data_IF_104810176213
#
_entry.id   IF_104810176213
#
_cell.length_a   1.000
_cell.length_b   1.000
_cell.length_c   1.000
_cell.angle_alpha   90.00
_cell.angle_beta   90.00
_cell.angle_gamma   90.00
#
_symmetry.space_group_name_H-M   'P 1'
#
loop_
_entity.id
_entity.type
_entity.pdbx_description
1 polymer ?
#
# COMPACT_ATOMS: atom_id res chain seq x y z
N UNK A 1 -19.39 -40.79 19.38
CA UNK A 1 -20.62 -40.05 20.13
C UNK A 1 -20.71 -38.91 20.04
N UNK A 2 -21.08 -37.81 19.00
CA UNK A 2 -22.20 -36.60 18.98
C UNK A 2 -22.33 -35.99 19.92
N UNK A 3 -22.52 -34.74 18.97
CA UNK A 3 -23.12 -34.02 19.29
C UNK A 3 -22.63 -32.48 19.48
N UNK A 4 -21.88 -31.91 18.19
CA UNK A 4 -22.32 -30.06 18.31
C UNK A 4 -23.87 -29.56 18.84
N UNK A 5 -23.49 -28.54 19.53
CA UNK A 5 -24.70 -27.81 19.73
C UNK A 5 -24.67 -26.67 19.69
N UNK A 6 -25.44 -25.46 18.75
CA UNK A 6 -25.86 -24.58 19.11
C UNK A 6 -26.98 -24.07 20.24
N UNK A 7 -27.14 -23.42 20.39
CA UNK A 7 -28.22 -22.21 20.03
C UNK A 7 -28.43 -20.99 20.47
N UNK A 8 -29.07 -19.88 19.64
CA UNK A 8 -30.18 -19.40 18.87
C UNK A 8 -31.02 -19.61 20.33
N UNK A 9 -30.93 -18.24 20.89
CA UNK A 9 -31.66 -17.97 21.74
C UNK A 9 -31.30 -16.61 22.14
N UNK A 10 -31.70 -15.04 21.47
CA UNK A 10 -33.16 -14.20 21.92
C UNK A 10 -34.16 -13.88 20.45
N UNK A 11 -34.60 -13.84 20.06
CA UNK A 11 -35.99 -12.89 19.28
C UNK A 11 -36.54 -12.69 20.34
N UNK A 12 -36.11 -11.15 20.45
CA UNK A 12 -37.18 -10.08 21.07
C UNK A 12 -36.90 -8.68 21.57
N UNK A 13 -36.82 -7.93 20.40
CA UNK A 13 -37.90 -6.73 21.31
C UNK A 13 -38.17 -5.31 20.09
N UNK A 14 -39.60 -5.88 19.38
CA UNK A 14 -40.25 -4.95 18.42
C UNK A 14 -40.65 -3.84 18.96
N UNK A 15 -40.43 -2.85 18.43
CA UNK A 15 -41.72 -1.33 18.46
C UNK A 15 -41.62 -0.65 19.88
N UNK A 16 -41.07 0.41 19.51
CA UNK A 16 -40.91 1.88 20.23
C UNK A 16 -40.90 2.63 19.55
N UNK A 17 -42.50 3.46 18.79
CA UNK A 17 -42.82 4.44 18.54
C UNK A 17 -41.73 5.78 17.53
N UNK A 18 -42.26 5.86 16.58
CA UNK A 18 -42.04 7.29 15.38
C UNK A 18 -42.96 8.21 16.31
N UNK A 19 -42.69 9.53 16.06
CA UNK A 19 -42.94 10.88 16.03
C UNK A 19 -42.51 11.94 16.59
N UNK A 20 -41.31 12.63 15.85
CA UNK A 20 -41.82 14.33 15.90
C UNK A 20 -41.71 14.81 14.69
N UNK A 21 -43.00 15.69 14.25
CA UNK A 21 -43.06 16.26 12.62
C UNK A 21 -42.40 17.53 12.60
N UNK A 22 -41.78 18.07 11.42
CA UNK A 22 -42.82 19.02 10.95
C UNK A 22 -41.98 20.42 10.93
N UNK A 23 -41.47 21.15 10.40
CA UNK A 23 -41.68 21.96 8.75
C UNK A 23 -40.77 22.90 8.30
N UNK A 24 -40.95 22.86 6.92
CA UNK A 24 -40.88 23.69 6.22
C UNK A 24 -39.89 24.77 6.63
N UNK A 25 -39.11 25.81 5.23
CA UNK A 25 -38.98 25.79 4.41
C UNK A 25 -38.04 26.87 3.23
N UNK A 26 -38.45 26.61 2.08
CA UNK A 26 -37.00 26.89 0.80
C UNK A 26 -36.83 28.22 0.87
N UNK A 27 -36.11 29.27 0.70
CA UNK A 27 -36.07 30.52 0.17
C UNK A 27 -34.70 31.29 -0.48
N UNK A 28 -34.24 30.92 -1.49
CA UNK A 28 -33.59 31.74 -2.15
C UNK A 28 -34.29 32.73 -3.30
N UNK A 29 -33.83 33.99 -3.56
CA UNK A 29 -32.72 34.70 -4.46
C UNK A 29 -32.26 35.80 -3.81
N UNK A 30 -30.87 35.77 -4.50
CA UNK A 30 -30.38 37.00 -5.10
C UNK A 30 -28.94 36.24 -5.67
N UNK A 31 -28.63 37.01 -7.06
CA UNK A 31 -27.89 37.26 -8.08
C UNK A 31 -27.03 38.26 -7.66
N UNK A 32 -25.78 39.18 -7.63
CA UNK A 32 -24.50 38.96 -8.21
C UNK A 32 -23.13 39.95 -7.65
N UNK A 33 -22.24 39.91 -8.35
CA UNK A 33 -21.62 39.51 -9.73
C UNK A 33 -20.52 38.48 -9.32
N UNK A 34 -19.53 38.09 -10.15
CA UNK A 34 -18.20 37.12 -10.55
C UNK A 34 -17.46 38.00 -10.08
N UNK A 35 -16.50 37.63 -9.15
CA UNK A 35 -15.45 37.84 -9.53
C UNK A 35 -14.13 36.58 -9.75
N UNK A 36 -13.74 37.07 -11.19
CA UNK A 36 -13.18 35.74 -11.96
C UNK A 36 -10.94 36.11 -11.54
N UNK A 37 -11.05 35.87 -10.57
CA UNK A 37 -9.73 35.16 -10.39
C UNK A 37 -9.01 33.76 -10.66
N UNK A 38 -9.09 33.52 -12.21
CA UNK A 38 -8.76 32.34 -12.64
C UNK A 38 -7.26 31.73 -12.46
N UNK A 39 -6.88 31.36 -11.10
CA UNK A 39 -5.65 30.87 -10.79
C UNK A 39 -5.33 29.62 -11.85
N UNK A 40 -4.73 30.00 -13.24
CA UNK A 40 -4.17 29.28 -13.69
C UNK A 40 -3.37 28.32 -13.23
N UNK A 41 -4.13 27.14 -12.85
CA UNK A 41 -3.19 25.76 -12.61
C UNK A 41 -2.17 25.48 -13.80
N UNK A 42 -0.61 25.46 -13.24
CA UNK A 42 0.24 25.09 -14.52
C UNK A 42 0.18 23.46 -13.90
N UNK A 43 -0.67 22.84 -15.03
CA UNK A 43 -0.28 21.01 -15.28
C UNK A 43 0.89 21.33 -15.54
N UNK A 44 1.44 20.75 -15.01
CA UNK A 44 2.68 20.06 -15.47
C UNK A 44 2.39 18.63 -16.51
N UNK A 45 3.08 18.95 -17.54
CA UNK A 45 2.72 17.62 -18.41
C UNK A 45 2.94 15.86 -17.89
N UNK A 46 1.74 15.29 -17.81
CA UNK A 46 1.90 13.84 -17.35
C UNK A 46 2.40 13.22 -18.71
N UNK A 47 3.86 13.11 -18.21
CA UNK A 47 4.31 12.14 -19.11
C UNK A 47 3.60 10.37 -19.30
N UNK A 48 2.71 10.65 -20.00
CA UNK A 48 1.97 9.39 -20.75
C UNK A 48 2.69 8.75 -21.60
N UNK A 49 3.95 7.54 -20.46
CA UNK A 49 4.34 6.68 -21.87
C UNK A 49 3.59 6.04 -22.72
N UNK A 50 4.03 5.70 -23.83
CA UNK A 50 2.66 4.86 -24.39
C UNK A 50 2.98 3.57 -24.17
N UNK A 51 2.82 2.21 -24.84
CA UNK A 51 2.60 1.08 -24.39
C UNK A 51 3.65 0.75 -24.85
N UNK A 52 4.24 1.62 -26.15
CA UNK A 52 5.25 0.77 -26.87
C UNK A 52 7.40 1.39 -26.17
N UNK A 53 6.90 2.15 -25.10
CA UNK A 53 7.42 2.47 -24.44
C UNK A 53 7.82 1.60 -22.97
N UNK A 54 6.93 0.99 -22.46
CA UNK A 54 6.65 -0.18 -21.43
C UNK A 54 7.10 -1.39 -21.89
N UNK A 55 7.24 -1.37 -23.42
CA UNK A 55 7.67 -2.78 -23.72
C UNK A 55 9.34 -2.88 -24.49
N UNK A 56 10.03 -1.71 -24.22
CA UNK A 56 11.31 -1.81 -25.02
C UNK A 56 12.19 -2.68 -24.14
N UNK A 57 12.73 -3.63 -24.90
CA UNK A 57 13.76 -4.46 -24.21
C UNK A 57 14.99 -3.52 -23.48
N UNK A 58 15.73 -3.10 -22.06
CA UNK A 58 16.46 -2.58 -21.77
C UNK A 58 17.74 -2.82 -21.97
N UNK A 59 17.66 -2.19 -23.15
CA UNK A 59 19.41 -2.08 -23.31
C UNK A 59 20.50 -1.50 -23.03
N UNK A 60 20.34 -0.76 -21.86
CA UNK A 60 21.26 0.06 -21.51
C UNK A 60 21.97 -1.09 -20.31
N UNK A 61 21.71 -1.97 -19.69
CA UNK A 61 22.10 -2.43 -18.95
C UNK A 61 21.97 -4.08 -18.71
N UNK A 62 22.05 -4.84 -20.16
CA UNK A 62 22.23 -6.12 -20.37
C UNK A 62 21.03 -6.77 -19.33
N UNK A 63 19.96 -6.80 -18.75
CA UNK A 63 18.98 -7.18 -17.82
C UNK A 63 18.91 -8.72 -18.42
N UNK A 64 18.32 -9.78 -17.33
CA UNK A 64 17.53 -10.65 -17.76
C UNK A 64 16.54 -10.51 -18.24
N UNK A 65 15.78 -11.16 -19.45
CA UNK A 65 14.56 -11.20 -19.21
C UNK A 65 13.65 -12.39 -18.86
N UNK A 66 12.11 -12.11 -18.33
CA UNK A 66 11.40 -13.21 -17.93
C UNK A 66 10.24 -13.65 -18.56
N UNK A 67 9.99 -12.94 -20.10
CA UNK A 67 9.43 -13.43 -20.95
C UNK A 67 8.28 -12.86 -20.50
N UNK A 68 7.35 -12.21 -19.95
CA UNK A 68 6.34 -11.74 -18.99
C UNK A 68 5.50 -12.42 -18.09
N UNK A 69 6.59 -13.08 -17.56
CA UNK A 69 6.20 -14.16 -16.28
C UNK A 69 5.64 -12.96 -15.13
N UNK A 70 4.61 -13.81 -14.81
CA UNK A 70 3.97 -12.99 -13.79
C UNK A 70 4.75 -13.40 -12.23
N UNK A 71 5.32 -12.99 -11.76
CA UNK A 71 5.68 -12.91 -10.22
C UNK A 71 4.74 -12.67 -9.46
N UNK A 72 4.97 -13.89 -8.43
CA UNK A 72 4.29 -13.78 -6.97
C UNK A 72 4.70 -13.27 -5.96
N UNK A 73 4.29 -12.09 -5.34
CA UNK A 73 4.95 -11.47 -4.54
C UNK A 73 4.27 -10.97 -2.66
N UNK A 74 4.63 -11.19 -2.19
CA UNK A 74 4.12 -11.56 -1.11
C UNK A 74 4.21 -9.69 0.00
N UNK A 75 3.33 -8.87 0.39
CA UNK A 75 3.55 -8.27 1.81
C UNK A 75 2.47 -7.70 2.88
N UNK A 76 2.42 -7.33 3.58
CA UNK A 76 2.01 -6.78 4.38
C UNK A 76 0.84 -5.38 4.65
N UNK A 77 1.23 -4.77 4.07
CA UNK A 77 -0.02 -3.34 3.91
C UNK A 77 0.11 -2.82 5.12
N UNK A 78 0.82 -2.80 5.94
CA UNK A 78 1.02 -2.00 6.99
C UNK A 78 2.53 -1.29 7.44
N UNK A 79 2.82 -0.65 6.76
CA UNK A 79 3.84 -0.36 6.92
C UNK A 79 4.59 1.03 6.26
N UNK A 80 3.94 2.42 6.64
CA UNK A 80 4.34 3.43 5.52
C UNK A 80 5.67 3.85 5.92
N UNK A 81 6.41 4.69 4.88
CA UNK A 81 6.25 5.13 3.47
C UNK A 81 6.22 4.16 2.62
N UNK A 82 7.02 2.84 3.03
CA UNK A 82 7.22 1.19 2.10
C UNK A 82 6.09 0.65 1.39
N UNK A 83 4.91 0.16 1.98
CA UNK A 83 3.82 -0.24 1.63
C UNK A 83 2.93 -0.18 2.55
N UNK A 84 1.87 0.31 2.05
CA UNK A 84 0.35 0.49 3.42
C UNK A 84 -0.60 0.80 2.20
N UNK A 85 -2.11 0.66 2.89
CA UNK A 85 -3.37 0.60 2.20
C UNK A 85 -3.43 2.19 2.08
N UNK A 86 -3.60 3.06 1.25
CA UNK A 86 -3.46 4.59 1.00
C UNK A 86 -5.67 4.67 1.86
N UNK A 87 -5.49 5.78 2.70
CA UNK A 87 -6.40 5.78 3.74
C UNK A 87 -7.83 6.30 2.62
N UNK A 88 -7.25 7.69 1.81
CA UNK A 88 -8.23 8.07 1.29
C UNK A 88 -8.58 7.03 -0.03
N UNK A 89 -7.83 6.35 -1.06
CA UNK A 89 -8.68 5.73 -2.14
C UNK A 89 -9.08 4.55 -2.15
N UNK A 90 -8.02 3.63 -0.59
CA UNK A 90 -8.56 2.07 0.15
C UNK A 90 -7.48 1.21 -0.91
N UNK A 91 -6.84 1.98 -1.65
CA UNK A 91 -5.65 1.11 -2.56
C UNK A 91 -4.13 0.99 -1.92
N UNK A 92 -3.46 -0.33 -2.19
CA UNK A 92 -2.59 -0.54 -1.78
C UNK A 92 -1.22 0.32 -2.35
N UNK A 93 -0.67 0.93 -2.14
CA UNK A 93 0.72 1.71 -2.70
C UNK A 93 1.72 1.95 -1.61
N UNK A 94 2.68 2.38 -2.44
CA UNK A 94 3.86 2.87 -1.54
C UNK A 94 4.82 1.95 -2.28
N UNK A 95 6.15 2.44 -1.44
CA UNK A 95 7.62 2.79 -2.60
C UNK A 95 8.01 1.94 -2.85
N UNK A 96 7.73 0.88 -2.23
CA UNK A 96 8.11 -0.86 -2.41
C UNK A 96 6.86 -1.54 -3.58
N UNK A 97 5.89 -0.84 -4.13
CA UNK A 97 4.73 -1.45 -5.03
C UNK A 97 5.45 -0.43 -6.16
N UNK A 98 5.98 0.80 -5.83
CA UNK A 98 6.57 1.70 -7.27
C UNK A 98 8.27 0.68 -7.69
N UNK A 99 8.91 0.58 -6.57
CA UNK A 99 9.81 -0.41 -6.74
C UNK A 99 9.63 -1.22 -7.38
N UNK A 100 8.95 -2.92 -7.38
CA UNK A 100 8.86 -3.93 -7.71
C UNK A 100 8.00 -3.58 -9.27
N UNK A 101 7.65 -3.07 -9.44
CA UNK A 101 6.66 -2.52 -10.76
C UNK A 101 7.72 -2.12 -11.70
N UNK A 102 8.11 -1.12 -11.14
CA UNK A 102 9.59 -0.70 -11.97
C UNK A 102 10.76 -1.59 -12.36
N UNK A 103 11.27 -2.94 -11.29
CA UNK A 103 11.82 -4.03 -11.66
C UNK A 103 10.98 -4.76 -12.90
N UNK A 104 9.81 -5.16 -12.59
CA UNK A 104 9.41 -5.77 -13.65
C UNK A 104 9.08 -5.40 -15.02
N UNK A 105 8.81 -3.99 -15.13
CA UNK A 105 8.97 -3.75 -16.21
C UNK A 105 10.15 -3.35 -17.05
N UNK A 106 11.67 -3.28 -15.94
CA UNK A 106 12.38 -3.61 -16.85
C UNK A 106 12.97 -4.82 -17.44
N UNK A 107 12.52 -6.40 -16.34
CA UNK A 107 12.48 -7.46 -16.56
C UNK A 107 11.66 -8.44 -17.70
N UNK A 108 11.05 -7.30 -18.05
CA UNK A 108 9.75 -8.29 -18.28
C UNK A 108 8.99 -8.87 -17.82
N UNK A 109 8.11 -8.84 -16.50
CA UNK A 109 7.43 -9.54 -16.01
C UNK A 109 6.62 -8.62 -15.47
N UNK A 110 5.53 -9.54 -15.44
CA UNK A 110 4.58 -8.15 -14.23
C UNK A 110 4.13 -9.20 -12.68
N UNK A 111 3.86 -8.12 -11.77
CA UNK A 111 3.63 -8.99 -10.57
C UNK A 111 2.54 -9.34 -10.17
N UNK A 112 1.46 -10.13 -9.15
CA UNK A 112 0.72 -10.54 -8.67
C UNK A 112 0.90 -10.54 -6.81
N UNK A 113 0.84 -9.29 -6.62
CA UNK A 113 0.39 -9.02 -5.56
C UNK A 113 -0.54 -9.88 -4.28
N UNK A 114 0.26 -10.76 -3.36
CA UNK A 114 -0.87 -11.23 -1.65
C UNK A 114 -0.64 -10.22 -0.19
N UNK A 115 -1.63 -9.86 0.05
CA UNK A 115 -1.34 -9.50 1.34
C UNK A 115 -1.27 -10.92 2.03
N UNK A 116 -0.28 -10.76 3.19
CA UNK A 116 0.02 -11.93 4.19
C UNK A 116 0.67 -11.30 5.31
N UNK A 117 0.52 -11.82 6.50
CA UNK A 117 1.29 -11.61 7.46
C UNK A 117 2.73 -11.61 7.60
N UNK A 118 3.32 -10.50 8.18
CA UNK A 118 4.68 -10.61 8.32
C UNK A 118 5.45 -11.78 8.91
N UNK A 119 4.84 -12.36 9.87
CA UNK A 119 5.42 -13.54 10.51
C UNK A 119 5.45 -14.92 9.76
N UNK A 120 4.10 -14.83 8.74
CA UNK A 120 3.91 -15.97 7.94
C UNK A 120 4.66 -15.79 6.33
N UNK A 121 5.48 -14.89 6.03
CA UNK A 121 5.73 -14.42 4.79
C UNK A 121 7.54 -14.89 4.34
N UNK A 122 8.46 -15.22 5.22
CA UNK A 122 9.40 -15.73 5.49
C UNK A 122 9.42 -17.02 4.57
N UNK A 123 8.41 -17.84 5.95
CA UNK A 123 8.26 -19.58 5.83
C UNK A 123 7.60 -19.74 4.60
N UNK A 124 6.78 -18.91 4.04
CA UNK A 124 5.86 -19.06 2.85
C UNK A 124 6.83 -18.99 1.28
N UNK A 125 7.94 -18.04 1.22
CA UNK A 125 8.64 -17.91 0.40
C UNK A 125 9.72 -18.82 0.85
N UNK A 126 9.72 -19.59 1.52
CA UNK A 126 10.93 -20.96 1.50
C UNK A 126 10.10 -21.92 1.42
N UNK A 127 9.01 -22.00 1.07
CA UNK A 127 8.22 -23.05 1.19
C UNK A 127 7.74 -23.19 -0.45
N UNK A 128 8.72 -22.10 -1.30
CA UNK A 128 7.70 -21.64 -2.78
C UNK A 128 6.54 -21.20 -2.80
N UNK A 129 5.54 -20.95 -1.80
CA UNK A 129 4.21 -20.40 -2.35
C UNK A 129 4.36 -19.08 -3.05
N UNK A 130 5.47 -17.94 -2.39
CA UNK A 130 5.48 -16.76 -3.09
C UNK A 130 7.10 -16.95 -4.02
N UNK A 131 7.05 -16.22 -4.89
CA UNK A 131 8.51 -15.90 -5.25
C UNK A 131 9.21 -14.59 -4.87
N UNK A 132 8.77 -13.93 -4.54
CA UNK A 132 9.48 -12.59 -3.58
C UNK A 132 8.31 -12.15 -1.99
N UNK A 133 9.20 -11.62 -1.54
CA UNK A 133 8.67 -10.80 -0.22
C UNK A 133 9.59 -9.26 -0.64
N UNK A 134 8.59 -8.44 -0.48
CA UNK A 134 8.42 -6.64 -0.42
C UNK A 134 8.18 -6.73 0.50
N UNK A 135 8.75 -6.15 1.70
CA UNK A 135 7.92 -5.59 3.07
C UNK A 135 9.22 -5.05 4.54
N UNK A 136 9.71 -4.01 4.00
CA UNK A 136 11.32 -3.58 4.55
C UNK A 136 11.79 -5.25 5.46
N UNK A 137 12.43 -5.78 4.77
CA UNK A 137 12.69 -6.92 5.45
C UNK A 137 14.18 -7.02 5.95
N UNK A 138 14.58 -6.43 7.21
CA UNK A 138 16.04 -6.25 7.15
C UNK A 138 16.66 -7.66 6.67
N UNK A 139 17.79 -7.38 6.33
CA UNK A 139 18.70 -8.62 6.23
C UNK A 139 19.04 -8.84 7.19
N UNK A 140 19.18 -10.74 7.92
CA UNK A 140 19.59 -11.08 8.91
C UNK A 140 20.34 -12.06 8.62
N UNK A 141 21.54 -13.15 9.36
CA UNK A 141 22.13 -14.58 8.82
C UNK A 141 20.65 -15.36 9.17
N UNK A 142 20.38 -15.46 10.20
CA UNK A 142 19.60 -16.31 10.51
C UNK A 142 17.77 -16.20 9.55
N UNK A 143 17.86 -15.20 8.72
CA UNK A 143 16.58 -15.11 7.68
C UNK A 143 17.76 -15.25 6.20
N UNK A 144 18.67 -15.51 6.47
CA UNK A 144 19.48 -15.59 5.23
C UNK A 144 19.80 -17.06 4.96
N UNK A 145 19.45 -17.95 6.35
CA UNK A 145 19.29 -19.35 6.23
C UNK A 145 18.17 -20.04 5.59
N UNK A 146 16.99 -19.00 5.29
CA UNK A 146 15.63 -20.11 5.16
C UNK A 146 15.59 -19.06 3.57
N UNK A 147 15.85 -17.75 3.21
CA UNK A 147 15.84 -17.34 2.01
C UNK A 147 17.28 -16.69 1.27
N UNK A 148 16.93 -16.43 0.23
CA UNK A 148 17.58 -15.58 -1.03
C UNK A 148 17.37 -14.27 -0.34
N UNK A 149 18.19 -13.31 -0.18
CA UNK A 149 18.35 -12.00 -0.10
C UNK A 149 18.77 -10.74 -1.41
N UNK A 150 18.13 -9.92 -1.88
CA UNK A 150 18.63 -8.92 -3.31
C UNK A 150 20.03 -8.41 -2.50
N UNK A 151 20.36 -7.54 -3.56
CA UNK A 151 21.41 -6.32 -3.23
C UNK A 151 20.48 -5.85 -1.87
N UNK A 152 21.08 -4.93 -0.60
CA UNK A 152 19.91 -3.75 -0.31
C UNK A 152 20.36 -3.10 -0.98
N UNK A 153 18.59 -2.74 -1.00
CA UNK A 153 18.09 -1.38 -1.61
C UNK A 153 17.78 0.14 -0.27
N UNK A 154 17.87 -0.23 0.84
CA UNK A 154 17.90 0.96 2.07
C UNK A 154 18.66 0.76 3.17
N UNK A 155 19.19 1.51 3.64
CA UNK A 155 19.70 1.24 5.20
C UNK A 155 18.81 2.02 5.87
N UNK A 156 18.06 1.01 6.78
CA UNK A 156 17.29 1.55 8.27
C UNK A 156 18.23 1.72 8.65
N UNK A 157 17.48 2.92 9.99
CA UNK A 157 18.50 3.57 11.06
C UNK A 157 16.71 3.68 12.27
N UNK A 158 17.39 3.34 13.40
CA UNK A 158 16.68 3.75 14.69
C UNK A 158 17.05 5.03 15.01
N UNK A 159 16.63 6.13 15.58
CA UNK A 159 16.58 7.22 16.14
C UNK A 159 15.72 7.26 17.56
N UNK A 160 15.92 8.02 18.42
CA UNK A 160 14.95 8.04 19.66
C UNK A 160 14.60 10.18 19.15
N UNK A 161 13.24 9.86 18.78
CA UNK A 161 12.28 10.72 18.74
C UNK A 161 12.18 11.55 20.04
N UNK A 162 12.08 12.85 20.46
CA UNK A 162 11.77 13.62 21.23
C UNK A 162 10.49 14.82 20.88
N UNK A 163 10.08 15.46 21.67
CA UNK A 163 9.49 16.64 21.45
C UNK A 163 9.69 17.56 20.93
N UNK A 164 9.46 18.50 19.79
CA UNK A 164 9.97 19.40 18.89
C UNK A 164 10.54 20.20 20.21
N UNK A 165 9.44 20.44 21.38
CA UNK A 165 9.82 21.70 22.34
C UNK A 165 10.67 20.92 23.71
N UNK A 166 11.45 19.79 23.45
CA UNK A 166 11.77 19.42 24.85
C UNK A 166 13.46 19.30 24.58
N UNK A 167 13.62 20.86 25.53
CA UNK A 167 15.24 21.48 25.46
C UNK A 167 15.99 20.47 26.18
N UNK A 168 15.74 19.12 26.66
CA UNK A 168 16.49 18.36 27.78
C UNK A 168 17.37 17.14 26.73
N UNK A 169 17.27 17.13 25.51
CA UNK A 169 18.17 16.45 24.61
C UNK A 169 18.61 17.71 23.80
N UNK A 170 19.77 17.57 23.52
CA UNK A 170 20.15 18.80 22.35
C UNK A 170 21.01 18.10 21.47
N UNK A 171 21.52 17.07 21.52
CA UNK A 171 22.29 15.82 20.36
C UNK A 171 21.45 14.91 20.07
N UNK A 172 21.48 14.18 18.72
CA UNK A 172 21.06 12.74 17.95
C UNK A 172 22.09 12.19 18.74
N UNK A 173 21.27 10.79 19.34
CA UNK A 173 22.59 9.85 19.71
C UNK A 173 22.84 9.13 18.69
#
# INVERSE_FOLDING_TARGET
>A
MKQWKKPAFWLSTVLLFALLLSACTAAAPAAAPADEAAATEATAPEASASPAEAARPNVVYDLPDLGGRAVSAAMANDYTPLQFIDPGTGEAVGWEYDAVAEICRRLNCTVEWTNTSWDAMIPAINAGQFDIGMDGITITEERAQQVDFSAPYMTSQQFMLVRADDDRFATPA
#
